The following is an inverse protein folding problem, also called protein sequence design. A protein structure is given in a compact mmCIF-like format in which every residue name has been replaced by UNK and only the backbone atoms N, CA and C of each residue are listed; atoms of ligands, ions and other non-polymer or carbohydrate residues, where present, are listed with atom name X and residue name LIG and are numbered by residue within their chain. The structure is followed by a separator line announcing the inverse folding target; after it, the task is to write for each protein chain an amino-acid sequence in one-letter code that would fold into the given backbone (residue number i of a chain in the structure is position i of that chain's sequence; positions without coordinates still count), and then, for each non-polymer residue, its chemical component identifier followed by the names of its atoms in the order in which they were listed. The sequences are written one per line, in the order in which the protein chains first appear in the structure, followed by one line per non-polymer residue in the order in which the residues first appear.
data_IF_766563996339
#
_entry.id   IF_766563996339
#
_cell.length_a   1.000
_cell.length_b   1.000
_cell.length_c   1.000
_cell.angle_alpha   90.00
_cell.angle_beta   90.00
_cell.angle_gamma   90.00
#
_symmetry.space_group_name_H-M   'P 1'
#
loop_
_entity.id
_entity.type
_entity.pdbx_description
1 polymer ?
#
# COMPACT_ATOMS: atom_id res chain seq x y z
N UNK A 1 5.25 -3.51 -7.54
CA UNK A 1 6.28 -3.38 -8.35
C UNK A 1 5.74 -3.64 -9.89
N UNK A 2 5.54 -2.41 -10.16
CA UNK A 2 5.19 -2.43 -11.73
C UNK A 2 6.03 -2.16 -12.51
N UNK A 3 6.75 -3.69 -13.26
CA UNK A 3 7.54 -3.11 -14.05
C UNK A 3 6.98 -3.14 -15.82
N UNK A 4 7.40 -2.34 -16.40
CA UNK A 4 7.00 -1.71 -17.88
C UNK A 4 7.11 -3.30 -18.29
N UNK A 5 5.87 -3.49 -19.76
CA UNK A 5 5.85 -4.60 -20.55
C UNK A 5 6.45 -3.74 -21.44
N UNK A 6 7.23 -4.53 -22.32
CA UNK A 6 7.33 -4.44 -23.83
C UNK A 6 6.65 -5.34 -24.60
N UNK A 7 5.82 -4.67 -25.63
CA UNK A 7 5.16 -5.90 -26.26
C UNK A 7 5.81 -6.91 -26.98
N UNK A 8 5.55 -7.67 -27.39
CA UNK A 8 6.16 -8.83 -28.00
C UNK A 8 6.19 -8.76 -29.67
N UNK A 9 5.56 -7.96 -29.99
CA UNK A 9 5.61 -7.48 -31.82
C UNK A 9 6.67 -6.50 -31.54
N UNK A 10 7.45 -6.64 -30.92
CA UNK A 10 8.68 -5.47 -31.13
C UNK A 10 10.05 -6.25 -30.36
N UNK A 11 10.22 -7.56 -31.06
CA UNK A 11 11.02 -8.66 -31.36
C UNK A 11 11.43 -8.93 -29.57
N UNK A 12 10.48 -8.46 -28.82
CA UNK A 12 11.20 -9.37 -27.16
C UNK A 12 10.22 -10.49 -27.10
N UNK A 13 11.21 -12.10 -26.79
CA UNK A 13 10.34 -12.90 -26.24
C UNK A 13 10.20 -12.39 -25.01
N UNK A 14 9.03 -13.65 -24.94
CA UNK A 14 8.47 -14.13 -23.05
C UNK A 14 8.76 -15.19 -23.32
N UNK A 15 9.34 -15.37 -21.63
CA UNK A 15 9.77 -16.96 -21.17
C UNK A 15 8.82 -16.24 -19.56
N UNK A 16 7.62 -17.71 -19.26
CA UNK A 16 7.06 -17.38 -18.13
C UNK A 16 8.09 -18.97 -17.71
N UNK A 17 9.04 -18.52 -16.87
CA UNK A 17 8.94 -19.22 -15.71
C UNK A 17 7.99 -20.70 -15.19
N UNK A 18 8.15 -21.90 -15.32
CA UNK A 18 7.27 -22.92 -14.54
C UNK A 18 6.94 -22.61 -13.28
N UNK A 19 6.05 -22.99 -13.29
CA UNK A 19 4.98 -22.81 -11.88
C UNK A 19 6.24 -22.15 -10.63
N UNK A 20 5.81 -20.62 -10.50
CA UNK A 20 6.00 -20.05 -9.17
C UNK A 20 6.91 -18.92 -9.39
N UNK A 21 6.95 -18.32 -10.79
CA UNK A 21 8.31 -17.20 -10.72
C UNK A 21 7.61 -16.64 -11.37
N UNK A 22 7.72 -15.12 -11.54
CA UNK A 22 7.36 -14.14 -12.17
C UNK A 22 7.87 -13.92 -14.17
N UNK A 23 6.99 -13.74 -15.01
CA UNK A 23 7.26 -13.87 -16.19
C UNK A 23 8.35 -12.84 -16.39
N UNK A 24 9.33 -12.86 -17.69
CA UNK A 24 10.60 -12.32 -18.03
C UNK A 24 10.06 -11.95 -19.48
N UNK A 25 10.47 -10.92 -19.72
CA UNK A 25 10.57 -10.68 -21.28
C UNK A 25 12.30 -10.13 -21.45
N UNK A 26 12.88 -10.53 -22.67
CA UNK A 26 14.18 -9.90 -22.88
C UNK A 26 14.07 -9.88 -24.24
N UNK A 27 15.08 -9.08 -24.52
CA UNK A 27 16.01 -7.99 -26.30
C UNK A 27 17.20 -8.20 -25.95
N UNK A 28 18.01 -9.14 -27.10
CA UNK A 28 19.21 -9.09 -27.04
C UNK A 28 20.56 -9.11 -25.23
N UNK A 29 20.77 -8.23 -24.89
CA UNK A 29 21.03 -8.13 -23.46
C UNK A 29 20.12 -7.25 -22.41
N UNK A 30 18.95 -7.04 -22.84
CA UNK A 30 18.07 -6.47 -22.21
C UNK A 30 17.05 -7.59 -21.58
N UNK A 31 16.68 -7.17 -20.28
CA UNK A 31 15.45 -8.61 -19.68
C UNK A 31 14.71 -7.35 -18.47
N UNK A 32 13.59 -7.45 -18.52
CA UNK A 32 12.53 -6.82 -17.15
C UNK A 32 11.69 -8.06 -16.95
N UNK A 33 12.07 -8.62 -15.22
CA UNK A 33 10.92 -9.42 -14.77
C UNK A 33 9.77 -8.23 -14.68
N UNK A 34 8.60 -9.12 -14.54
CA UNK A 34 7.36 -8.33 -14.18
C UNK A 34 5.97 -8.95 -13.97
N UNK A 35 5.30 -8.52 -13.19
CA UNK A 35 3.84 -9.44 -12.86
C UNK A 35 2.80 -9.05 -14.08
N UNK A 36 2.52 -10.17 -14.53
CA UNK A 36 1.06 -9.97 -15.58
C UNK A 36 -0.13 -10.71 -14.81
N UNK A 37 -1.49 -10.54 -14.99
CA UNK A 37 -2.38 -10.83 -14.64
C UNK A 37 -2.57 -12.72 -14.51
N UNK A 38 -1.95 -13.78 -14.82
CA UNK A 38 -1.41 -14.87 -14.36
C UNK A 38 -0.83 -14.80 -13.50
N UNK A 39 0.57 -14.21 -13.19
CA UNK A 39 1.31 -14.52 -12.03
C UNK A 39 0.75 -13.81 -11.18
N UNK A 40 -0.23 -12.81 -11.11
CA UNK A 40 -1.34 -11.99 -9.88
C UNK A 40 -2.42 -13.15 -9.57
N UNK A 41 -3.05 -13.79 -10.40
CA UNK A 41 -3.57 -14.70 -10.22
C UNK A 41 -2.89 -16.12 -9.03
N UNK A 42 -2.24 -16.16 -9.66
CA UNK A 42 -1.59 -17.38 -9.20
C UNK A 42 -0.95 -17.20 -7.83
N UNK A 43 -0.51 -15.99 -7.38
CA UNK A 43 -0.10 -15.49 -6.14
C UNK A 43 -0.86 -15.03 -4.91
N UNK A 44 -1.98 -14.94 -5.98
CA UNK A 44 -3.34 -14.85 -5.04
C UNK A 44 -3.90 -16.22 -4.63
N UNK A 45 -3.82 -17.53 -5.15
CA UNK A 45 -3.96 -18.47 -5.08
C UNK A 45 -3.46 -19.09 -4.19
N UNK A 46 -2.22 -18.91 -4.60
CA UNK A 46 -0.86 -19.08 -3.31
C UNK A 46 -1.15 -18.74 -1.77
N UNK A 47 -1.72 -16.67 -2.05
CA UNK A 47 -1.39 -16.48 -0.49
C UNK A 47 -3.18 -17.14 0.26
N UNK A 48 -4.02 -17.49 -0.51
CA UNK A 48 -5.35 -18.02 -0.02
C UNK A 48 -5.13 -19.19 0.12
N UNK A 49 -4.37 -20.63 -0.29
CA UNK A 49 -4.41 -21.76 0.01
C UNK A 49 -3.22 -22.09 1.40
N UNK A 50 -2.07 -20.88 1.57
CA UNK A 50 -1.51 -21.15 2.82
C UNK A 50 -1.73 -20.25 3.97
N UNK A 51 -3.43 -19.46 3.57
CA UNK A 51 -3.31 -19.22 4.89
C UNK A 51 -3.16 -17.33 5.32
N UNK A 52 -2.49 -17.06 4.50
CA UNK A 52 -1.67 -15.34 4.41
C UNK A 52 -3.54 -14.88 4.23
N UNK A 53 -3.29 -13.97 5.36
CA UNK A 53 -4.54 -12.70 5.39
C UNK A 53 -4.47 -11.91 4.32
N UNK A 54 -3.98 -11.78 2.67
CA UNK A 54 -4.28 -10.84 1.68
C UNK A 54 -3.35 -10.79 1.11
N UNK A 55 -3.34 -10.03 0.08
CA UNK A 55 -2.07 -9.04 -0.67
C UNK A 55 -1.96 -7.15 -0.87
N UNK A 56 -1.00 -6.90 -0.90
CA UNK A 56 -0.56 -5.68 -1.13
C UNK A 56 -0.04 -5.41 -2.67
N UNK A 57 -0.81 -4.44 -3.05
CA UNK A 57 -0.23 -4.08 -4.79
C UNK A 57 0.44 -2.60 -4.45
N UNK A 58 1.56 -2.35 -4.87
CA UNK A 58 2.47 -1.50 -5.09
C UNK A 58 2.23 -0.94 -6.76
N UNK A 59 1.89 -0.17 -7.35
CA UNK A 59 0.61 0.75 -6.95
C UNK A 59 -0.41 0.74 -8.06
N UNK A 60 -1.51 0.80 -7.58
CA UNK A 60 -3.07 0.97 -8.80
C UNK A 60 -3.04 1.65 -9.85
N UNK A 61 -2.13 2.90 -9.93
CA UNK A 61 -2.10 3.60 -11.31
C UNK A 61 -1.55 2.76 -11.72
N UNK A 62 -0.68 1.91 -12.14
CA UNK A 62 0.09 1.38 -13.23
C UNK A 62 -0.87 -0.06 -13.46
N UNK A 63 -1.56 -0.03 -13.10
CA UNK A 63 -3.03 -1.15 -13.80
C UNK A 63 -3.18 -0.36 -14.78
N UNK A 64 -4.39 -1.14 -15.94
CA UNK A 64 -4.64 -0.70 -17.06
C UNK A 64 -5.87 0.03 -16.59
N UNK A 65 -6.04 1.36 -15.85
CA UNK A 65 -7.05 1.46 -15.69
C UNK A 65 -8.14 2.25 -16.64
N UNK A 66 -7.41 2.25 -17.77
CA UNK A 66 -7.73 3.42 -19.53
C UNK A 66 -8.49 2.17 -20.32
N UNK A 67 -8.88 0.74 -19.83
CA UNK A 67 -8.89 -0.41 -20.49
C UNK A 67 -8.05 -0.42 -21.78
N UNK A 68 -6.98 0.30 -22.07
CA UNK A 68 -6.03 0.22 -23.35
C UNK A 68 -5.19 -0.98 -23.84
N UNK A 69 -5.24 -2.05 -22.89
CA UNK A 69 -4.31 -3.50 -23.49
C UNK A 69 -5.65 -4.22 -23.36
N UNK A 70 -6.56 -3.94 -22.90
CA UNK A 70 -7.35 -5.44 -22.38
C UNK A 70 -9.19 -4.70 -22.42
N UNK A 71 -10.08 -5.53 -22.34
CA UNK A 71 -11.52 -5.16 -22.67
C UNK A 71 -12.29 -4.27 -21.09
N UNK A 72 -11.42 -4.59 -20.58
CA UNK A 72 -11.80 -4.10 -18.50
C UNK A 72 -10.41 -3.50 -18.20
N UNK A 73 -11.08 -1.99 -17.08
CA UNK A 73 -10.21 -1.73 -16.64
C UNK A 73 -9.80 -2.82 -15.64
N UNK A 74 -8.43 -2.39 -15.15
CA UNK A 74 -7.94 -3.02 -14.11
C UNK A 74 -7.93 -4.69 -13.64
N UNK A 75 -7.27 -5.08 -14.59
CA UNK A 75 -6.98 -6.66 -14.87
C UNK A 75 -5.83 -6.73 -14.12
N UNK A 76 -5.09 -6.11 -13.06
CA UNK A 76 -3.82 -7.27 -12.30
C UNK A 76 -5.18 -7.29 -11.00
N UNK A 77 -6.01 -6.30 -10.63
CA UNK A 77 -6.52 -6.33 -9.86
C UNK A 77 -7.49 -6.99 -9.64
N UNK A 78 -8.31 -7.66 -10.70
CA UNK A 78 -9.02 -8.42 -11.00
C UNK A 78 -9.19 -9.76 -10.90
N UNK A 79 -7.65 -10.02 -11.55
CA UNK A 79 -7.02 -11.71 -11.38
C UNK A 79 -6.88 -11.59 -10.11
N UNK A 80 -6.21 -10.37 -8.95
CA UNK A 80 -5.97 -11.01 -7.73
C UNK A 80 -7.07 -11.09 -6.91
N UNK A 81 -8.64 -10.76 -7.20
CA UNK A 81 -9.82 -10.78 -6.77
C UNK A 81 -10.00 -11.82 -7.16
N UNK A 82 -10.14 -12.75 -8.34
CA UNK A 82 -10.23 -13.66 -8.70
C UNK A 82 -9.19 -15.41 -8.08
N UNK A 83 -8.28 -14.16 -8.01
CA UNK A 83 -7.18 -15.82 -7.14
C UNK A 83 -7.83 -15.88 -5.81
N UNK A 84 -8.27 -14.38 -5.08
CA UNK A 84 -8.62 -14.75 -3.57
C UNK A 84 -10.21 -15.29 -3.81
N UNK A 85 -11.06 -14.63 -4.70
CA UNK A 85 -12.41 -15.22 -4.67
C UNK A 85 -13.33 -16.20 -5.43
N UNK A 86 -12.52 -16.08 -6.30
CA UNK A 86 -13.05 -17.20 -7.23
C UNK A 86 -14.05 -16.27 -8.09
N UNK A 87 -14.67 -17.22 -9.08
CA UNK A 87 -15.68 -16.44 -10.16
C UNK A 87 -17.60 -17.13 -9.91
N UNK A 88 -17.18 -17.24 -8.24
CA UNK A 88 -19.17 -17.82 -7.89
C UNK A 88 -19.35 -17.16 -7.16
N UNK A 89 -20.52 -17.38 -6.44
CA UNK A 89 -21.18 -16.79 -5.58
C UNK A 89 -20.40 -17.59 -3.95
N UNK A 90 -19.47 -17.28 -3.49
CA UNK A 90 -19.14 -17.79 -1.87
C UNK A 90 -20.19 -17.99 -1.19
N UNK A 91 -20.47 -19.36 -0.62
CA UNK A 91 -21.35 -19.40 0.64
C UNK A 91 -20.22 -18.75 1.78
N UNK A 92 -21.17 -17.77 2.25
CA UNK A 92 -20.26 -16.58 3.31
C UNK A 92 -19.84 -18.15 4.38
N UNK A 93 -18.60 -18.47 4.31
CA UNK A 93 -17.61 -18.90 5.44
C UNK A 93 -17.38 -17.79 6.10
N UNK A 94 -17.97 -17.57 7.41
CA UNK A 94 -16.87 -16.80 8.34
C UNK A 94 -16.09 -16.69 8.81
N UNK A 95 -15.25 -17.11 7.89
CA UNK A 95 -13.51 -16.92 8.04
C UNK A 95 -13.30 -15.64 7.07
N UNK A 96 -12.30 -14.77 8.22
CA UNK A 96 -12.31 -13.54 7.53
C UNK A 96 -11.82 -12.86 6.15
N UNK A 97 -12.42 -12.75 5.79
CA UNK A 97 -12.27 -12.27 4.11
C UNK A 97 -10.50 -12.14 4.09
N UNK A 98 -9.77 -12.28 2.86
CA UNK A 98 -8.53 -11.83 2.72
C UNK A 98 -8.66 -10.28 2.32
N UNK A 99 -7.02 -9.56 2.70
CA UNK A 99 -7.11 -7.92 2.01
C UNK A 99 -7.16 -7.56 1.13
N UNK A 100 -7.53 -7.07 0.23
CA UNK A 100 -6.36 -6.29 -0.91
C UNK A 100 -6.07 -5.14 -0.88
N UNK A 101 -4.90 -4.99 -0.41
CA UNK A 101 -4.44 -3.64 0.48
C UNK A 101 -3.63 -2.59 -1.25
N UNK A 102 -4.38 -1.69 -2.04
CA UNK A 102 -3.99 -1.14 -2.85
C UNK A 102 -3.54 0.10 -2.20
N UNK A 103 -2.20 0.47 -2.90
CA UNK A 103 -1.27 1.82 -2.84
C UNK A 103 -1.70 2.69 -3.68
N UNK A 104 -2.12 4.03 -3.31
CA UNK A 104 -2.96 4.95 -3.99
C UNK A 104 -1.69 6.10 -4.24
N UNK A 105 -0.97 6.99 -5.36
CA UNK A 105 0.12 7.97 -4.65
C UNK A 105 -0.50 9.15 -4.78
N UNK A 106 0.05 10.32 -4.09
CA UNK A 106 -0.81 11.46 -4.14
C UNK A 106 0.27 12.34 -5.18
N UNK A 107 1.14 11.85 -5.72
CA UNK A 107 1.33 12.24 -7.31
C UNK A 107 0.95 11.94 -8.72
N UNK A 108 0.29 11.17 -8.47
CA UNK A 108 -0.39 10.59 -9.89
C UNK A 108 -1.79 11.47 -10.00
N UNK A 109 -2.61 12.36 -9.34
CA UNK A 109 -3.05 13.26 -9.58
C UNK A 109 -2.69 13.93 -10.49
N UNK A 110 -1.18 14.33 -11.01
CA UNK A 110 -0.75 15.53 -12.07
C UNK A 110 -0.59 14.75 -13.61
N UNK A 111 -1.39 15.75 -14.22
CA UNK A 111 -2.07 15.15 -15.82
C UNK A 111 -0.56 15.05 -16.54
N UNK A 112 -0.09 14.27 -16.79
CA UNK A 112 0.95 13.84 -17.72
C UNK A 112 0.37 13.04 -19.11
N UNK A 113 1.45 12.62 -20.19
CA UNK A 113 0.79 12.06 -21.60
C UNK A 113 0.23 10.90 -21.12
N UNK A 114 -0.25 10.23 -20.37
CA UNK A 114 -0.82 9.18 -20.03
C UNK A 114 -2.14 9.46 -18.98
N UNK A 115 -2.49 10.36 -18.95
CA UNK A 115 -4.07 10.82 -18.19
C UNK A 115 -3.67 10.53 -16.62
N UNK A 116 -3.94 11.77 -15.67
CA UNK A 116 -3.85 11.37 -13.95
C UNK A 116 -4.90 10.49 -13.65
N UNK A 117 -4.27 10.03 -12.41
CA UNK A 117 -5.27 8.66 -12.18
C UNK A 117 -5.92 9.49 -11.04
N UNK A 118 -7.21 9.48 -11.07
CA UNK A 118 -7.96 10.92 -9.73
C UNK A 118 -8.99 9.92 -9.07
N UNK A 119 -9.48 9.91 -7.55
CA UNK A 119 -9.99 9.18 -6.78
C UNK A 119 -11.34 8.27 -7.71
N UNK A 120 -11.98 9.26 -8.53
CA UNK A 120 -13.03 8.82 -9.75
C UNK A 120 -12.49 7.25 -10.76
N UNK A 121 -10.96 7.50 -10.92
CA UNK A 121 -10.74 6.13 -11.53
C UNK A 121 -10.59 5.16 -10.66
N UNK A 122 -10.68 5.03 -9.41
CA UNK A 122 -10.84 4.33 -8.54
C UNK A 122 -12.11 3.02 -8.51
N UNK A 123 -12.03 2.01 -9.09
CA UNK A 123 -13.12 0.79 -8.66
C UNK A 123 -13.00 0.57 -7.33
N UNK A 124 -13.36 1.08 -6.43
CA UNK A 124 -13.37 0.66 -4.80
C UNK A 124 -14.26 -0.62 -4.40
N UNK A 125 -14.23 -1.40 -5.84
CA UNK A 125 -14.49 -2.72 -5.28
C UNK A 125 -13.63 -4.32 -5.49
N UNK A 126 -12.51 -3.84 -5.66
CA UNK A 126 -11.26 -4.53 -6.27
C UNK A 126 -10.24 -4.32 -4.95
N UNK A 127 -10.12 -2.98 -4.55
CA UNK A 127 -10.22 -3.12 -3.35
C UNK A 127 -10.03 -3.37 -1.92
N UNK A 128 -10.17 -4.21 -0.59
CA UNK A 128 -10.24 -3.57 0.70
C UNK A 128 -9.77 -2.72 1.48
N UNK A 129 -8.91 -1.88 1.48
CA UNK A 129 -8.42 -0.93 1.66
C UNK A 129 -7.15 -0.39 0.54
N UNK A 130 -7.41 1.18 0.80
CA UNK A 130 -6.13 1.82 0.00
C UNK A 130 -5.46 2.68 1.06
N UNK A 131 -4.10 2.76 0.95
CA UNK A 131 -3.30 2.90 1.19
C UNK A 131 -3.16 4.67 0.58
N UNK A 132 -3.29 6.27 1.17
CA UNK A 132 -2.84 6.88 0.54
C UNK A 132 -1.49 6.92 0.76
N UNK A 133 -0.55 6.93 -0.13
CA UNK A 133 0.72 7.19 -0.08
C UNK A 133 1.11 8.36 -0.88
N UNK A 134 1.88 9.34 -0.31
CA UNK A 134 2.75 9.06 0.93
C UNK A 134 2.23 10.52 2.12
N UNK A 135 2.16 10.31 2.87
CA UNK A 135 2.42 11.58 4.24
C UNK A 135 3.79 11.21 4.65
N UNK A 136 4.32 12.11 5.17
CA UNK A 136 5.59 12.27 6.32
C UNK A 136 5.35 12.73 7.31
N UNK A 137 6.22 12.29 8.37
CA UNK A 137 6.20 13.01 9.31
C UNK A 137 6.53 14.47 9.74
N UNK A 138 5.58 15.28 10.08
CA UNK A 138 6.29 16.81 10.99
C UNK A 138 6.86 16.82 12.42
N UNK A 139 8.21 16.10 12.85
CA UNK A 139 8.81 16.45 13.37
C UNK A 139 9.01 17.43 14.45
N UNK A 140 8.51 18.80 13.84
CA UNK A 140 8.19 20.35 14.76
C UNK A 140 7.19 20.10 15.41
N UNK A 141 5.98 19.80 14.91
CA UNK A 141 4.94 19.20 15.52
C UNK A 141 3.92 18.08 15.85
N UNK A 142 5.04 16.84 15.89
CA UNK A 142 4.69 15.65 15.79
C UNK A 142 3.31 15.11 15.42
N UNK A 143 3.05 15.54 13.63
CA UNK A 143 2.30 14.85 12.85
C UNK A 143 2.26 14.57 12.08
N UNK A 144 1.56 13.72 11.17
CA UNK A 144 1.02 13.50 9.90
C UNK A 144 0.66 14.50 8.81
N UNK A 145 1.30 14.92 7.82
CA UNK A 145 1.17 15.75 6.76
C UNK A 145 0.89 14.86 5.26
N UNK A 146 0.15 15.56 4.49
CA UNK A 146 0.61 14.85 2.95
C UNK A 146 2.06 15.67 2.47
N UNK A 147 2.78 14.68 1.68
CA UNK A 147 3.97 15.11 1.19
C UNK A 147 3.90 16.21 0.19
N UNK A 148 2.71 16.42 -0.46
CA UNK A 148 2.16 16.96 -1.74
C UNK A 148 1.78 18.66 -0.88
N UNK A 149 1.43 18.60 0.50
CA UNK A 149 0.60 19.62 0.99
C UNK A 149 -0.74 19.13 1.41
N UNK A 150 -1.74 19.27 2.48
CA UNK A 150 -3.22 18.93 2.73
C UNK A 150 -3.44 19.05 1.35
N UNK A 151 -4.35 18.13 1.06
CA UNK A 151 -5.54 17.91 -0.02
C UNK A 151 -6.86 17.62 0.50
N UNK A 152 -7.64 18.63 1.32
CA UNK A 152 -8.99 18.04 1.64
C UNK A 152 -9.94 17.70 0.61
N UNK A 153 -9.92 18.15 -0.49
CA UNK A 153 -10.61 18.35 -1.69
C UNK A 153 -10.58 16.56 -2.67
N UNK A 154 -9.12 16.39 -2.40
CA UNK A 154 -9.42 14.90 -2.74
C UNK A 154 -8.99 13.48 -1.62
N UNK A 155 -9.45 14.00 -0.60
CA UNK A 155 -9.45 13.39 0.64
C UNK A 155 -11.26 12.77 0.71
N UNK A 156 -11.60 14.45 0.53
CA UNK A 156 -13.18 14.39 0.25
C UNK A 156 -13.71 12.78 -0.60
N UNK A 157 -13.14 13.34 -2.22
CA UNK A 157 -13.23 12.46 -3.28
C UNK A 157 -13.39 11.03 -2.70
N UNK A 158 -12.22 10.56 -2.01
CA UNK A 158 -11.42 9.00 -1.80
C UNK A 158 -13.03 8.72 -0.61
N UNK A 159 -12.65 9.77 -0.12
CA UNK A 159 -13.90 9.08 0.94
C UNK A 159 -15.21 8.80 0.53
N UNK A 160 -15.87 9.32 -0.52
CA UNK A 160 -17.02 9.28 -1.54
C UNK A 160 -16.85 7.69 -1.93
N UNK A 161 -15.71 6.97 -1.96
CA UNK A 161 -15.74 5.89 -2.89
C UNK A 161 -16.36 4.90 -1.75
N UNK A 162 -16.67 4.93 -0.75
CA UNK A 162 -17.57 4.56 0.55
C UNK A 162 -18.68 3.98 -0.36
N UNK A 163 -19.41 4.96 -0.65
CA UNK A 163 -20.79 5.12 -0.95
C UNK A 163 -20.83 3.81 -1.81
N UNK A 164 -19.95 3.30 -2.93
CA UNK A 164 -20.05 2.68 -3.67
C UNK A 164 -19.73 0.98 -2.71
N UNK A 165 -18.49 0.81 -1.98
CA UNK A 165 -17.91 -0.02 -1.03
C UNK A 165 -17.58 0.56 0.36
N UNK A 166 -19.02 0.20 1.46
CA UNK A 166 -19.18 0.76 2.28
C UNK A 166 -18.24 0.10 3.52
N UNK A 167 -17.64 -1.12 3.23
CA UNK A 167 -16.88 -1.97 3.68
C UNK A 167 -15.32 -1.38 3.12
N UNK A 168 -15.13 -0.13 2.09
CA UNK A 168 -13.60 -0.16 2.04
C UNK A 168 -13.23 1.09 2.96
N UNK A 169 -11.50 0.33 3.22
CA UNK A 169 -11.39 1.21 4.47
C UNK A 169 -10.13 1.97 3.81
N UNK A 170 -9.98 3.47 4.42
CA UNK A 170 -8.87 4.55 3.76
C UNK A 170 -7.57 4.96 5.31
N UNK A 171 -6.34 3.93 4.47
CA UNK A 171 -5.38 4.28 5.50
C UNK A 171 -4.14 5.46 4.82
N UNK A 172 -3.68 6.42 5.81
CA UNK A 172 -3.25 7.19 5.45
C UNK A 172 -1.61 6.22 5.44
N UNK A 173 -0.40 6.18 4.46
CA UNK A 173 0.87 5.67 4.88
C UNK A 173 1.63 6.58 4.64
N UNK A 174 2.33 6.93 5.50
CA UNK A 174 3.36 7.79 6.00
C UNK A 174 4.70 6.89 5.77
N UNK A 175 5.63 7.69 5.02
CA UNK A 175 6.89 7.11 4.91
C UNK A 175 7.26 6.85 3.52
N UNK A 176 7.34 5.87 3.17
CA UNK A 176 8.19 4.87 2.15
C UNK A 176 9.46 5.19 1.35
N UNK A 177 10.13 4.95 0.34
CA UNK A 177 11.38 5.27 0.24
C UNK A 177 11.95 6.52 0.03
N UNK A 178 11.43 7.27 0.25
CA UNK A 178 12.06 8.74 0.22
C UNK A 178 11.86 9.25 1.49
N UNK A 179 11.53 8.79 2.57
CA UNK A 179 11.13 9.40 4.16
C UNK A 179 12.54 9.41 4.39
N UNK A 180 12.70 10.33 5.67
CA UNK A 180 13.79 10.58 6.25
C UNK A 180 13.59 9.56 7.72
N UNK A 181 14.95 8.47 7.76
CA UNK A 181 14.63 7.79 8.54
C UNK A 181 14.89 8.47 9.88
N UNK A 182 15.81 9.48 9.81
CA UNK A 182 16.16 10.55 11.66
C UNK A 182 14.79 10.99 12.07
N UNK A 183 14.04 11.08 11.32
CA UNK A 183 12.58 11.89 11.55
C UNK A 183 11.88 11.01 12.20
N UNK A 184 12.02 9.51 11.88
CA UNK A 184 11.26 8.30 12.55
C UNK A 184 12.08 8.23 13.95
N UNK A 185 13.48 7.88 13.91
CA UNK A 185 13.94 7.75 15.17
C UNK A 185 14.15 8.52 16.51
N UNK A 186 14.32 9.87 15.24
CA UNK A 186 13.54 10.95 16.64
C UNK A 186 11.95 10.88 17.09
N UNK A 187 10.83 10.67 16.54
CA UNK A 187 9.86 10.62 16.79
C UNK A 187 9.86 9.52 17.95
N UNK A 188 10.49 8.34 17.67
CA UNK A 188 10.30 7.27 18.44
C UNK A 188 11.18 6.97 19.95
N UNK A 189 11.88 7.78 20.25
CA UNK A 189 13.17 7.81 21.11
C UNK A 189 12.83 8.13 22.51
N UNK A 190 11.37 9.13 21.77
CA UNK A 190 10.65 9.90 23.24
C UNK A 190 9.50 9.78 23.58
N UNK A 191 9.17 9.35 25.02
CA UNK A 191 7.65 9.40 25.02
C UNK A 191 6.37 10.70 24.93
N UNK A 192 7.52 11.64 25.09
CA UNK A 192 6.36 13.34 24.99
C UNK A 192 6.21 13.10 23.77
N UNK A 193 6.96 13.00 22.46
CA UNK A 193 6.76 12.80 21.05
C UNK A 193 6.08 11.96 20.53
N UNK A 194 6.34 10.69 20.69
CA UNK A 194 5.35 9.56 20.24
C UNK A 194 3.91 9.82 21.15
N UNK A 195 3.83 10.30 22.63
CA UNK A 195 2.15 10.46 22.96
C UNK A 195 1.36 11.80 22.23
N UNK A 196 2.92 12.82 21.94
CA UNK A 196 1.95 13.83 21.14
C UNK A 196 1.98 13.74 19.70
N UNK A 197 2.65 12.65 19.13
CA UNK A 197 2.30 11.94 17.68
C UNK A 197 0.62 11.67 17.54
N UNK A 198 0.90 10.29 18.50
CA UNK A 198 -0.53 9.50 18.70
C UNK A 198 -1.74 10.31 18.62
N UNK A 199 -1.43 11.56 19.73
CA UNK A 199 -3.13 12.25 19.78
C UNK A 199 -3.28 12.78 18.48
N UNK A 200 -1.93 13.49 18.18
CA UNK A 200 -2.45 14.58 16.86
C UNK A 200 -2.77 13.63 15.38
N UNK A 201 -2.38 12.75 15.19
CA UNK A 201 -2.51 11.50 14.50
C UNK A 201 -4.01 11.26 14.50
N UNK A 202 -4.50 10.36 15.67
CA UNK A 202 -5.68 10.81 15.85
C UNK A 202 -6.91 12.20 15.61
N UNK A 203 -6.40 12.63 15.58
CA UNK A 203 -7.29 14.14 15.65
C UNK A 203 -7.10 14.22 13.89
N UNK A 204 -6.10 14.53 13.41
CA UNK A 204 -6.22 14.01 11.72
C UNK A 204 -6.71 13.24 11.32
N UNK A 205 -7.09 11.79 11.57
CA UNK A 205 -7.57 11.19 11.11
C UNK A 205 -9.04 11.18 11.68
N UNK A 206 -9.53 11.89 11.79
CA UNK A 206 -10.91 12.16 12.58
C UNK A 206 -11.54 13.12 11.54
N UNK A 207 -10.38 14.13 11.48
CA UNK A 207 -10.80 15.75 10.86
C UNK A 207 -11.11 14.97 9.62
N UNK A 208 -10.23 14.04 8.75
CA UNK A 208 -10.23 14.01 7.37
C UNK A 208 -11.13 12.14 7.55
N UNK A 209 -11.53 11.90 7.56
CA UNK A 209 -12.19 10.65 7.81
C UNK A 209 -11.46 9.44 7.61
N UNK A 210 -10.01 9.37 8.25
CA UNK A 210 -9.20 8.44 7.90
C UNK A 210 -9.39 7.24 8.72
N UNK A 211 -9.62 5.50 8.17
CA UNK A 211 -9.84 4.57 8.92
C UNK A 211 -8.54 3.86 9.23
N UNK A 212 -7.77 4.25 8.90
CA UNK A 212 -5.91 3.77 9.70
C UNK A 212 -4.66 4.36 9.24
N UNK A 213 -3.51 4.21 9.89
CA UNK A 213 -2.48 4.40 10.00
C UNK A 213 -1.67 3.06 8.97
N UNK A 214 -0.79 3.13 8.17
CA UNK A 214 0.16 2.55 8.14
C UNK A 214 1.68 3.35 7.93
N UNK A 215 2.41 2.62 8.59
CA UNK A 215 4.26 3.32 9.07
C UNK A 215 5.01 2.41 7.84
N UNK A 216 5.11 3.26 6.91
CA UNK A 216 6.34 2.73 6.03
C UNK A 216 8.04 3.27 6.22
N UNK A 217 8.48 2.63 6.89
CA UNK A 217 9.51 3.22 7.66
C UNK A 217 10.68 2.09 7.31
N UNK A 218 11.35 2.30 6.22
CA UNK A 218 12.20 1.46 5.62
C UNK A 218 13.60 1.63 5.93
N UNK A 219 14.43 1.19 6.69
CA UNK A 219 13.83 0.06 8.29
C UNK A 219 14.61 0.87 9.26
N UNK A 220 14.06 0.57 10.12
CA UNK A 220 14.27 0.45 11.70
C UNK A 220 15.70 0.28 11.85
N UNK A 221 16.89 0.81 12.64
CA UNK A 221 18.42 0.48 12.30
C UNK A 221 19.06 0.68 11.16
N UNK A 222 18.48 -0.10 9.97
CA UNK A 222 19.10 -0.30 8.80
C UNK A 222 18.73 1.26 7.88
N UNK A 223 19.06 2.56 7.60
CA UNK A 223 18.67 3.07 7.19
C UNK A 223 19.27 3.59 5.91
N UNK A 224 18.29 3.49 5.00
CA UNK A 224 18.19 3.37 3.42
C UNK A 224 19.38 1.78 3.11
N UNK A 225 19.35 0.74 4.14
CA UNK A 225 20.17 -0.42 3.38
C UNK A 225 20.88 -0.23 4.12
N UNK A 226 21.87 0.31 5.13
CA UNK A 226 22.89 0.44 5.79
C UNK A 226 22.63 0.61 7.70
N UNK A 227 22.61 -0.84 7.70
CA UNK A 227 22.33 -1.29 9.70
C UNK A 227 23.27 -0.18 10.47
N UNK A 228 24.29 0.33 9.83
CA UNK A 228 25.35 1.08 10.66
C UNK A 228 24.86 2.49 11.20
N UNK A 229 23.93 2.96 10.13
CA UNK A 229 23.49 4.38 10.50
C UNK A 229 22.35 4.80 11.59
N UNK A 230 21.92 3.80 11.84
CA UNK A 230 20.51 4.00 12.71
C UNK A 230 21.02 3.31 14.11
N UNK A 231 20.25 4.10 15.38
CA UNK A 231 20.55 3.51 16.71
C UNK A 231 20.20 2.11 16.84
N UNK A 232 20.66 1.11 17.42
CA UNK A 232 20.19 0.01 17.39
C UNK A 232 19.04 -0.22 18.47
N UNK A 233 18.35 1.21 19.18
CA UNK A 233 17.13 1.47 20.11
C UNK A 233 15.97 1.31 19.51
N UNK A 234 16.42 1.67 17.70
CA UNK A 234 15.35 2.09 17.43
C UNK A 234 14.34 0.86 16.85
N UNK A 235 15.06 -1.06 17.33
CA UNK A 235 14.33 -1.51 17.12
C UNK A 235 13.02 -1.78 18.10
N UNK A 236 13.50 -1.46 19.56
CA UNK A 236 12.86 -1.40 21.00
C UNK A 236 12.06 -0.28 20.75
N UNK A 237 12.60 1.03 20.37
CA UNK A 237 11.38 1.95 20.63
C UNK A 237 10.29 2.30 19.33
N UNK A 238 10.56 1.63 18.68
CA UNK A 238 9.81 0.99 17.22
C UNK A 238 8.88 0.29 17.51
N UNK A 239 8.73 -1.07 18.02
CA UNK A 239 8.33 -1.67 18.99
C UNK A 239 7.29 -1.10 20.14
N UNK A 240 8.09 -0.60 20.93
CA UNK A 240 6.77 0.44 21.79
C UNK A 240 5.74 1.34 21.23
N UNK A 241 6.43 2.10 20.29
CA UNK A 241 5.62 2.68 19.43
C UNK A 241 4.58 2.68 19.10
N UNK A 242 4.46 0.86 18.50
CA UNK A 242 3.27 0.34 17.72
C UNK A 242 2.88 -0.05 18.91
N UNK A 243 2.85 -0.31 20.38
CA UNK A 243 2.27 -0.77 20.78
C UNK A 243 1.17 0.19 21.84
N UNK A 244 1.74 1.44 21.98
CA UNK A 244 1.36 2.34 22.25
C UNK A 244 0.58 3.29 21.30
N UNK A 245 0.64 2.93 20.00
CA UNK A 245 -0.74 3.30 18.49
C UNK A 245 -1.85 2.43 18.76
N UNK A 246 -1.76 0.99 18.82
CA UNK A 246 -2.43 -0.05 19.15
C UNK A 246 -3.41 0.24 19.95
N UNK A 247 -2.87 0.63 21.12
CA UNK A 247 -3.90 0.62 22.84
C UNK A 247 -4.49 1.80 22.16
N UNK A 248 -3.72 3.12 22.08
CA UNK A 248 -4.55 4.42 21.48
C UNK A 248 -6.28 4.11 20.11
N UNK A 249 -5.75 3.33 19.44
CA UNK A 249 -6.30 3.35 18.02
C UNK A 249 -7.47 2.16 18.45
N UNK A 250 -7.30 1.41 19.65
CA UNK A 250 -8.13 0.01 20.26
C UNK A 250 -9.40 1.20 20.57
N UNK A 251 -9.07 2.29 21.18
CA UNK A 251 -10.39 2.87 22.39
C UNK A 251 -11.02 3.70 20.61
N UNK A 252 -10.92 4.34 19.89
CA UNK A 252 -11.70 4.92 18.92
C UNK A 252 -13.07 3.99 18.54
N UNK A 253 -13.91 4.70 17.78
CA UNK A 253 -15.05 3.76 17.39
C UNK A 253 -15.56 4.47 16.45
N UNK A 254 -15.28 3.91 15.57
CA UNK A 254 -14.51 2.23 14.63
C UNK A 254 -13.44 2.42 15.34
N UNK A 255 -12.88 0.81 15.78
CA UNK A 255 -11.32 1.11 16.02
C UNK A 255 -10.56 1.59 14.78
N UNK A 256 -9.29 2.39 14.67
CA UNK A 256 -8.64 2.44 13.81
C UNK A 256 -7.82 1.97 13.68
N UNK A 257 -7.30 1.06 12.05
CA UNK A 257 -6.43 0.19 12.25
C UNK A 257 -4.83 0.34 11.77
N UNK A 258 -3.85 -0.89 12.08
CA UNK A 258 -2.77 -0.27 11.80
C UNK A 258 -2.13 -1.36 11.30
N UNK A 259 -1.18 -0.67 10.90
CA UNK A 259 -0.01 -1.67 9.66
C UNK A 259 1.34 -0.88 9.71
N UNK A 260 2.07 -1.82 9.31
CA UNK A 260 3.60 -1.44 9.14
C UNK A 260 3.87 -2.10 7.97
N UNK A 261 5.04 -1.50 7.06
CA UNK A 261 5.86 -1.87 6.07
C UNK A 261 6.78 -2.51 6.91
N UNK A 262 7.44 -3.56 6.76
CA UNK A 262 8.54 -4.56 7.09
C UNK A 262 9.46 -5.52 6.21
N UNK A 263 10.69 -5.23 6.57
CA UNK A 263 11.24 -6.15 5.25
C UNK A 263 11.13 -7.61 5.52
N UNK A 264 11.15 -8.50 4.35
CA UNK A 264 11.33 -9.77 4.46
C UNK A 264 13.03 -10.11 4.84
N UNK A 265 12.85 -10.65 5.91
CA UNK A 265 14.47 -11.51 6.41
C UNK A 265 15.10 -11.99 5.13
N UNK A 266 15.65 -12.01 5.40
CA UNK A 266 17.26 -12.67 4.47
C UNK A 266 17.66 -14.18 4.53
N UNK A 267 16.95 -14.93 5.63
CA UNK A 267 17.42 -15.79 6.63
C UNK A 267 16.83 -17.09 5.64
#
# INVERSE_FOLDING_TARGET
MVSVLPLPNKGWAKEDPDQGHDPISYHDVTWVGYDDPYAAYDKSTWVKENGYGGIIVWEITQDDFQPKCCSKSYPMLRAINHGLYGTGLQVLSCLAKQKVICYWPNWRMESGAEGGHTPENIDPTLCTHIHHAFHELDTKNNVVKDSAGPQPDVYRRLNALKEKNPDLKLVISVGGAGAKDADYSHLISDEGRRQGFIKNTIAYMHKYKWDGLDLDWEYPVCWGGDCGKGPKSDKANFGKFLQELREAFDKESPKFSLSAAVQADAD
#
